data_IF_401314278200
#
_entry.id   IF_401314278200
#
_cell.length_a   1.000
_cell.length_b   1.000
_cell.length_c   1.000
_cell.angle_alpha   90.00
_cell.angle_beta   90.00
_cell.angle_gamma   90.00
#
_symmetry.space_group_name_H-M   'P 1'
#
loop_
_entity.id
_entity.type
_entity.pdbx_description
1 polymer ?
#
# COMPACT_ATOMS: atom_id res chain seq x y z
N UNK A 1 -34.48 9.13 39.92
CA UNK A 1 -34.79 9.12 38.86
C UNK A 1 -33.62 9.57 38.11
N UNK A 2 -32.48 10.53 38.53
CA UNK A 2 -31.75 11.20 37.94
C UNK A 2 -30.28 10.05 37.97
N UNK A 3 -29.74 9.05 39.08
CA UNK A 3 -28.55 8.14 38.97
C UNK A 3 -28.61 6.60 37.97
N UNK A 4 -30.16 6.52 37.97
CA UNK A 4 -30.84 5.67 36.88
C UNK A 4 -30.06 6.16 35.35
N UNK A 5 -30.59 7.49 35.05
CA UNK A 5 -30.15 8.11 33.74
C UNK A 5 -28.77 8.50 33.45
N UNK A 6 -28.05 8.42 34.35
CA UNK A 6 -26.56 8.63 34.84
C UNK A 6 -25.70 7.35 33.99
N UNK A 7 -26.29 6.11 34.89
CA UNK A 7 -25.86 5.08 34.76
C UNK A 7 -25.90 4.49 33.29
N UNK A 8 -27.12 4.84 32.30
CA UNK A 8 -27.97 4.87 30.95
C UNK A 8 -26.58 4.92 30.50
N UNK A 9 -26.61 6.22 30.68
CA UNK A 9 -25.79 7.23 29.48
C UNK A 9 -24.00 6.34 29.84
N UNK A 10 -23.44 6.13 30.68
CA UNK A 10 -22.20 5.47 31.38
C UNK A 10 -21.85 4.33 30.19
N UNK A 11 -23.30 3.49 30.18
CA UNK A 11 -23.26 2.17 29.62
C UNK A 11 -23.02 2.99 28.00
N UNK A 12 -23.94 3.29 27.45
CA UNK A 12 -24.10 3.81 26.48
C UNK A 12 -22.73 4.52 25.33
N UNK A 13 -21.94 5.41 26.73
CA UNK A 13 -20.72 5.40 26.27
C UNK A 13 -19.62 4.41 26.21
N UNK A 14 -19.58 3.08 27.24
CA UNK A 14 -18.53 1.98 26.82
C UNK A 14 -18.90 1.38 25.81
N UNK A 15 -20.41 1.19 25.28
CA UNK A 15 -20.70 0.31 24.44
C UNK A 15 -20.42 0.64 22.96
N UNK A 16 -19.98 2.81 22.74
CA UNK A 16 -19.92 3.15 21.66
C UNK A 16 -18.30 2.84 21.48
N UNK A 17 -17.49 3.34 22.65
CA UNK A 17 -16.09 2.96 22.36
C UNK A 17 -15.85 1.69 21.98
N UNK A 18 -16.62 0.50 22.97
CA UNK A 18 -16.07 -0.69 21.82
C UNK A 18 -16.70 -0.81 20.84
N UNK A 19 -17.63 -0.66 20.63
CA UNK A 19 -18.13 -0.60 18.86
C UNK A 19 -17.14 0.11 18.34
N UNK A 20 -16.57 1.05 18.10
CA UNK A 20 -15.49 1.51 17.43
C UNK A 20 -14.48 1.03 17.34
N UNK A 21 -13.58 0.20 18.28
CA UNK A 21 -12.71 -0.38 18.26
C UNK A 21 -12.87 -2.12 17.89
N UNK A 22 -14.04 -2.51 17.98
CA UNK A 22 -14.37 -3.75 16.98
C UNK A 22 -14.31 -3.43 15.19
N UNK A 23 -15.48 -2.58 15.02
CA UNK A 23 -15.24 -1.72 14.01
C UNK A 23 -14.04 -1.80 13.19
N UNK A 24 -13.06 -0.89 13.88
CA UNK A 24 -11.77 -0.60 13.24
C UNK A 24 -11.08 -2.14 13.12
N UNK A 25 -10.89 -2.47 13.74
CA UNK A 25 -10.19 -4.30 13.84
C UNK A 25 -10.93 -5.03 12.28
N UNK A 26 -11.68 -4.81 12.24
CA UNK A 26 -12.71 -5.69 11.18
C UNK A 26 -12.27 -4.66 10.12
N UNK A 27 -12.20 -3.78 10.14
CA UNK A 27 -11.70 -2.87 8.75
C UNK A 27 -10.40 -3.10 8.23
N UNK A 28 -9.60 -3.63 9.61
CA UNK A 28 -8.28 -4.05 8.76
C UNK A 28 -7.96 -5.46 8.37
N UNK A 29 -8.87 -6.45 8.82
CA UNK A 29 -8.72 -7.57 8.63
C UNK A 29 -9.62 -7.42 7.78
N UNK A 30 -10.69 -6.71 6.77
CA UNK A 30 -10.84 -6.62 5.43
C UNK A 30 -10.29 -6.53 4.52
N UNK A 31 -9.52 -5.53 4.90
CA UNK A 31 -8.40 -4.70 4.20
C UNK A 31 -7.40 -5.74 3.68
N UNK A 32 -7.03 -6.42 4.78
CA UNK A 32 -5.90 -7.69 4.71
C UNK A 32 -6.69 -8.86 3.50
N UNK A 33 -7.75 -9.03 4.06
CA UNK A 33 -8.29 -9.74 3.02
C UNK A 33 -8.63 -9.64 1.55
N UNK A 34 -8.67 -8.42 1.29
CA UNK A 34 -8.95 -7.97 -0.28
C UNK A 34 -7.60 -7.95 -0.78
N UNK A 35 -6.32 -7.43 -0.17
CA UNK A 35 -5.48 -7.47 -0.72
C UNK A 35 -4.74 -8.83 -0.82
N UNK A 36 -4.59 -9.94 -0.01
CA UNK A 36 -4.36 -10.73 -0.64
C UNK A 36 -5.40 -11.86 -1.63
N UNK A 37 -6.45 -11.40 -1.74
CA UNK A 37 -7.16 -11.82 -3.38
C UNK A 37 -6.65 -11.17 -4.41
N UNK A 38 -6.33 -9.82 -4.16
CA UNK A 38 -5.78 -9.07 -4.81
C UNK A 38 -4.07 -9.51 -5.74
N UNK A 39 -3.56 -9.90 -4.59
CA UNK A 39 -1.50 -10.89 -4.90
C UNK A 39 -2.57 -11.96 -5.79
N UNK A 40 -3.29 -13.09 -5.29
CA UNK A 40 -3.74 -14.46 -5.46
C UNK A 40 -4.48 -14.46 -7.35
N UNK A 41 -5.20 -12.83 -7.59
CA UNK A 41 -5.60 -12.98 -8.82
C UNK A 41 -4.59 -12.32 -9.49
N UNK A 42 -3.80 -11.59 -9.11
CA UNK A 42 -2.61 -11.27 -9.99
C UNK A 42 -1.63 -12.28 -9.85
N UNK A 43 -1.39 -13.08 -9.20
CA UNK A 43 -0.71 -14.27 -9.71
C UNK A 43 -1.15 -15.37 -10.77
N UNK A 44 -2.56 -15.61 -10.77
CA UNK A 44 -3.58 -16.70 -11.10
C UNK A 44 -4.00 -16.07 -12.77
N UNK A 45 -4.53 -15.01 -12.56
CA UNK A 45 -4.85 -14.38 -13.86
C UNK A 45 -4.06 -12.99 -14.74
N UNK A 46 -2.87 -12.92 -13.89
CA UNK A 46 -1.88 -11.32 -14.20
C UNK A 46 -3.17 -10.23 -14.51
N UNK A 47 -3.79 -10.27 -13.37
CA UNK A 47 -4.65 -8.95 -13.05
C UNK A 47 -4.27 -7.82 -12.42
N UNK A 48 -3.82 -6.85 -12.70
CA UNK A 48 -3.32 -5.83 -12.48
C UNK A 48 -4.08 -4.94 -11.68
N UNK A 49 -4.28 -4.37 -10.49
CA UNK A 49 -5.06 -3.54 -9.26
C UNK A 49 -4.86 -2.50 -9.37
N UNK A 50 -3.65 -2.49 -9.76
CA UNK A 50 -2.49 -0.74 -9.06
C UNK A 50 -2.07 -0.26 -10.16
N UNK A 51 -1.53 1.31 -10.24
CA UNK A 51 -1.32 2.13 -11.09
C UNK A 51 0.14 1.69 -11.87
N UNK A 52 -0.12 1.59 -13.17
CA UNK A 52 1.16 1.28 -14.26
C UNK A 52 2.07 2.43 -14.23
N UNK A 53 1.75 3.26 -13.24
CA UNK A 53 2.65 4.45 -13.36
C UNK A 53 3.01 5.50 -15.06
N UNK A 54 2.12 5.38 -15.67
CA UNK A 54 2.51 6.12 -17.11
C UNK A 54 2.33 7.50 -17.20
N UNK A 55 1.79 8.14 -15.35
CA UNK A 55 1.87 9.90 -15.52
C UNK A 55 3.15 10.16 -14.91
N UNK A 56 4.22 9.24 -14.40
CA UNK A 56 5.64 9.63 -14.79
C UNK A 56 6.51 8.95 -15.39
N UNK A 57 5.93 8.71 -17.20
CA UNK A 57 6.79 9.00 -18.27
C UNK A 57 7.37 9.97 -18.72
N UNK A 58 8.57 10.21 -18.93
CA UNK A 58 9.00 11.19 -19.72
C UNK A 58 9.38 10.57 -21.26
N UNK A 59 9.55 11.33 -22.38
CA UNK A 59 9.37 11.27 -23.63
C UNK A 59 10.69 11.10 -24.13
N UNK A 60 11.81 11.64 -23.40
CA UNK A 60 13.13 11.47 -23.68
C UNK A 60 13.88 10.54 -22.91
N UNK A 61 13.31 9.63 -22.52
CA UNK A 61 14.13 8.71 -21.51
C UNK A 61 14.69 7.59 -22.24
N UNK A 62 16.24 7.66 -21.52
CA UNK A 62 17.22 6.89 -22.77
C UNK A 62 16.88 5.33 -22.84
N UNK A 63 16.02 4.64 -21.73
CA UNK A 63 15.76 3.02 -21.95
C UNK A 63 14.76 2.69 -21.16
N UNK A 64 13.70 3.91 -21.34
CA UNK A 64 12.59 3.26 -20.22
C UNK A 64 11.39 3.00 -21.00
N UNK A 65 11.14 3.27 -22.42
CA UNK A 65 10.55 2.82 -23.42
C UNK A 65 10.84 1.29 -23.96
N UNK A 66 12.56 1.20 -24.03
CA UNK A 66 12.46 0.27 -24.81
C UNK A 66 12.56 -0.92 -23.74
N UNK A 67 12.66 -0.89 -22.44
CA UNK A 67 12.15 -1.80 -21.36
C UNK A 67 11.23 -1.86 -21.24
N UNK A 68 10.54 -1.29 -21.47
CA UNK A 68 8.84 -1.28 -21.08
C UNK A 68 8.83 -1.32 -18.96
N UNK A 69 9.61 0.03 -18.69
CA UNK A 69 9.74 0.39 -17.63
C UNK A 69 8.50 0.62 -17.17
N UNK A 70 7.59 1.80 -17.28
CA UNK A 70 6.37 2.21 -17.22
C UNK A 70 5.03 1.97 -17.65
N UNK A 71 4.17 1.87 -18.01
CA UNK A 71 2.90 1.51 -18.53
C UNK A 71 1.91 -0.16 -18.28
N UNK A 72 1.35 0.08 -18.97
CA UNK A 72 0.66 -1.02 -18.84
C UNK A 72 1.68 -2.44 -19.07
N UNK A 73 1.11 -3.82 -18.28
CA UNK A 73 2.64 -4.54 -17.99
C UNK A 73 3.90 -4.69 -17.79
N UNK A 74 4.12 -3.00 -17.94
CA UNK A 74 5.54 -2.87 -17.58
C UNK A 74 6.10 -3.47 -16.19
N UNK A 75 7.37 -3.14 -16.02
CA UNK A 75 8.26 -3.70 -14.81
C UNK A 75 7.42 -3.12 -13.45
N UNK A 76 6.92 -1.67 -13.60
CA UNK A 76 6.72 -0.84 -12.54
C UNK A 76 5.36 -1.70 -12.31
N UNK A 77 4.44 -1.57 -13.36
CA UNK A 77 3.14 -2.09 -12.75
C UNK A 77 2.91 -3.46 -12.01
N UNK A 78 4.11 -4.47 -12.54
CA UNK A 78 4.34 -5.82 -11.79
C UNK A 78 4.84 -5.37 -10.74
N UNK A 79 5.65 -4.56 -10.68
CA UNK A 79 6.43 -3.95 -8.91
C UNK A 79 5.21 -3.25 -8.18
N UNK A 80 4.57 -2.40 -8.21
CA UNK A 80 3.69 -1.49 -7.43
C UNK A 80 2.87 -2.06 -6.64
N UNK A 81 3.11 -1.90 -5.85
CA UNK A 81 2.24 -2.22 -4.25
C UNK A 81 1.96 -0.98 -3.37
N UNK A 82 2.67 0.66 -4.12
CA UNK A 82 2.08 1.78 -3.02
C UNK A 82 0.69 1.90 -3.72
N UNK A 83 -0.11 2.60 -2.01
CA UNK A 83 -1.08 3.21 -2.04
C UNK A 83 -0.64 5.04 -2.38
N UNK A 84 0.14 5.09 -1.85
CA UNK A 84 0.14 7.12 -1.65
C UNK A 84 1.09 6.99 -3.11
N UNK A 85 0.61 8.56 -3.08
CA UNK A 85 1.25 9.37 -4.33
C UNK A 85 3.11 9.37 -4.56
N UNK A 86 3.24 9.95 -3.15
CA UNK A 86 4.67 9.78 -2.90
C UNK A 86 5.65 8.39 -3.55
N UNK A 87 5.11 7.77 -2.64
CA UNK A 87 5.12 6.02 -2.60
C UNK A 87 5.34 5.65 -4.49
N UNK A 88 4.75 6.22 -5.08
CA UNK A 88 4.56 5.68 -6.31
C UNK A 88 5.65 6.69 -7.30
N UNK A 89 5.88 7.81 -7.08
CA UNK A 89 6.69 8.34 -7.38
C UNK A 89 7.76 8.34 -7.16
N UNK A 90 8.02 7.43 -5.58
CA UNK A 90 9.56 7.04 -5.47
C UNK A 90 9.96 5.66 -5.94
N UNK A 91 8.99 5.00 -6.23
CA UNK A 91 8.81 3.69 -6.99
C UNK A 91 9.75 3.94 -8.67
N UNK A 92 8.74 5.04 -9.46
CA UNK A 92 9.31 5.36 -10.60
C UNK A 92 10.46 5.81 -10.96
N UNK A 93 11.00 6.98 -9.85
CA UNK A 93 12.16 7.45 -9.80
C UNK A 93 13.28 6.30 -9.48
N UNK A 94 13.13 5.31 -9.06
CA UNK A 94 14.22 4.28 -8.28
C UNK A 94 14.23 3.29 -10.18
N UNK A 95 12.87 2.98 -10.98
CA UNK A 95 13.60 2.41 -11.99
C UNK A 95 14.06 3.30 -12.75
N UNK A 96 13.59 4.28 -13.15
CA UNK A 96 13.72 5.90 -14.17
C UNK A 96 15.61 5.65 -13.73
N UNK A 97 15.55 6.06 -12.46
CA UNK A 97 17.39 6.57 -12.34
C UNK A 97 17.91 6.10 -11.14
N UNK A 98 18.54 4.76 -11.62
CA UNK A 98 19.08 3.25 -10.33
C UNK A 98 20.61 4.42 -10.31
N UNK A 99 20.70 4.17 -8.56
CA UNK A 99 21.90 5.00 -8.26
C UNK A 99 22.36 3.69 -7.24
N UNK A 100 23.26 3.34 -7.29
CA UNK A 100 24.31 2.56 -6.46
C UNK A 100 24.66 2.91 -5.31
N UNK A 101 24.59 4.54 -5.08
CA UNK A 101 25.48 5.00 -3.85
C UNK A 101 24.14 5.03 -2.45
N UNK A 102 23.14 4.62 -2.83
CA UNK A 102 22.49 4.43 -1.41
C UNK A 102 21.84 3.03 -1.00
N UNK A 103 22.39 2.45 -2.08
CA UNK A 103 22.13 0.27 -1.70
C UNK A 103 22.10 0.01 -0.80
N UNK A 104 23.11 0.53 -0.19
CA UNK A 104 23.86 -0.51 1.19
C UNK A 104 22.98 0.01 2.42
N UNK A 105 22.43 1.13 2.42
CA UNK A 105 21.74 2.22 3.40
C UNK A 105 20.03 1.84 3.32
N UNK A 106 19.92 1.97 1.95
CA UNK A 106 18.46 1.16 1.88
C UNK A 106 18.12 -0.41 1.95
N UNK A 107 19.15 -1.38 2.13
CA UNK A 107 19.37 -2.87 2.43
C UNK A 107 19.41 -2.81 4.14
N UNK A 108 19.77 -1.64 4.97
CA UNK A 108 19.72 -1.77 6.24
C UNK A 108 18.59 -1.47 6.61
N UNK A 109 17.95 -0.67 5.68
CA UNK A 109 16.55 0.00 6.07
C UNK A 109 15.33 -1.45 6.13
N UNK A 110 15.58 -1.90 4.46
CA UNK A 110 14.62 -3.45 4.24
C UNK A 110 14.82 -4.33 5.80
N UNK A 111 16.26 -4.50 6.05
CA UNK A 111 16.01 -5.11 7.35
C UNK A 111 15.85 -5.21 8.36
N UNK A 112 15.95 -3.86 8.67
CA UNK A 112 14.97 -3.15 10.18
C UNK A 112 13.20 -2.99 9.68
N UNK A 113 13.07 -3.63 8.97
CA UNK A 113 11.34 -3.58 8.72
C UNK A 113 10.67 -4.58 8.61
N UNK A 114 11.83 -5.85 7.97
CA UNK A 114 11.61 -7.18 7.76
C UNK A 114 11.23 -7.94 9.25
N UNK A 115 11.46 -7.74 10.38
CA UNK A 115 10.74 -8.01 11.64
C UNK A 115 9.20 -8.38 12.27
N UNK A 116 8.90 -6.96 11.56
CA UNK A 116 7.33 -6.04 11.43
C UNK A 116 6.50 -7.11 10.22
N UNK A 117 6.84 -7.86 9.47
CA UNK A 117 6.05 -8.16 8.27
C UNK A 117 5.59 -9.27 8.82
#
# INVERSE_FOLDING_TARGET
>A
MGLFCMLTIVVFLLLIVKHKKISALRSIAQTKIRLNEQEIAFLEQHTFFTDNGKDFQEENHPYAYDLDILGEHSLYHYLNRTHTFLGKKLLAKRLLSPSSEDIINTQEQIKALTPDL
#
